data_IF_873144818207
#
_entry.id   IF_873144818207
#
_cell.length_a   1.000
_cell.length_b   1.000
_cell.length_c   1.000
_cell.angle_alpha   90.00
_cell.angle_beta   90.00
_cell.angle_gamma   90.00
#
_symmetry.space_group_name_H-M   'P 1'
#
loop_
_entity.id
_entity.type
_entity.pdbx_description
1 polymer ?
#
# COMPACT_ATOMS: atom_id res chain seq x y z
N UNK A 1 -5.42 12.81 23.29
CA UNK A 1 -6.70 11.39 24.06
C UNK A 1 -5.66 9.98 24.21
N UNK A 2 -5.80 9.09 25.08
CA UNK A 2 -5.66 8.04 25.45
C UNK A 2 -6.86 7.13 24.45
N UNK A 3 -7.30 6.36 23.91
CA UNK A 3 -8.09 5.73 22.79
C UNK A 3 -8.38 4.35 23.98
N UNK A 4 -9.70 4.49 24.41
CA UNK A 4 -10.31 3.16 25.47
C UNK A 4 -10.10 1.66 24.31
N UNK A 5 -9.99 1.03 24.89
CA UNK A 5 -9.63 -0.63 24.08
C UNK A 5 -11.22 -1.03 24.16
N UNK A 6 -11.85 -0.78 22.56
CA UNK A 6 -12.76 -1.42 22.75
C UNK A 6 -12.74 -2.76 23.18
N UNK A 7 -14.33 -3.30 23.51
CA UNK A 7 -14.32 -4.54 23.74
C UNK A 7 -14.80 -5.37 21.78
N UNK A 8 -14.61 -6.94 21.88
CA UNK A 8 -14.61 -7.48 20.50
C UNK A 8 -16.21 -7.19 20.61
N UNK A 9 -16.42 -7.18 19.24
CA UNK A 9 -17.82 -6.91 18.65
C UNK A 9 -18.84 -8.20 19.17
N UNK A 10 -18.15 -9.23 18.65
CA UNK A 10 -18.85 -10.77 19.36
C UNK A 10 -17.92 -11.89 19.45
N UNK A 11 -17.95 -13.19 20.05
CA UNK A 11 -17.37 -13.60 21.30
C UNK A 11 -15.85 -14.47 20.01
N UNK A 12 -16.50 -14.28 18.44
CA UNK A 12 -15.96 -15.43 17.55
C UNK A 12 -15.11 -13.99 17.03
N UNK A 13 -14.98 -13.11 17.40
CA UNK A 13 -14.65 -12.32 16.38
C UNK A 13 -12.50 -12.59 15.92
N UNK A 14 -11.94 -12.51 15.12
CA UNK A 14 -11.04 -13.17 14.58
C UNK A 14 -9.72 -11.97 14.80
N UNK A 15 -10.24 -11.00 15.13
CA UNK A 15 -9.50 -9.65 15.09
C UNK A 15 -8.83 -9.60 16.76
N UNK A 16 -7.83 -8.70 17.10
CA UNK A 16 -7.64 -8.62 18.90
C UNK A 16 -7.37 -7.36 18.30
N UNK A 17 -8.18 -6.09 19.81
CA UNK A 17 -7.82 -5.23 19.96
C UNK A 17 -5.66 -4.49 20.81
N UNK A 18 -5.21 -4.65 19.98
CA UNK A 18 -3.67 -4.28 20.44
C UNK A 18 -3.55 -2.68 21.07
N UNK A 19 -3.02 -2.68 22.22
CA UNK A 19 -3.03 -1.59 23.11
C UNK A 19 -2.66 0.48 22.42
N UNK A 20 -2.32 -0.45 21.19
CA UNK A 20 -1.67 1.15 20.25
C UNK A 20 -2.84 1.89 19.55
N UNK A 21 -4.40 0.77 19.26
CA UNK A 21 -5.32 1.58 18.80
C UNK A 21 -5.68 1.36 17.63
N UNK A 22 -4.86 0.30 17.57
CA UNK A 22 -5.05 -0.67 15.88
C UNK A 22 -5.32 -2.20 16.82
N UNK A 23 -6.54 -2.87 15.07
CA UNK A 23 -6.58 -4.21 15.28
C UNK A 23 -5.40 -4.94 15.09
N UNK A 24 -5.44 -6.57 15.46
CA UNK A 24 -4.48 -7.09 15.09
C UNK A 24 -4.54 -8.63 14.84
N UNK A 25 -4.30 -9.17 14.41
CA UNK A 25 -4.70 -10.80 14.08
C UNK A 25 -2.98 -11.85 14.03
N UNK A 26 -3.20 -13.11 14.60
CA UNK A 26 -1.92 -14.09 14.35
C UNK A 26 -2.24 -14.65 13.54
N UNK A 27 -1.28 -14.59 12.38
CA UNK A 27 -0.99 -15.49 11.17
C UNK A 27 0.12 -15.82 11.00
N UNK A 28 0.95 -17.18 10.88
CA UNK A 28 1.56 -17.87 9.91
C UNK A 28 2.47 -17.23 11.06
N UNK A 29 2.60 -17.26 12.50
CA UNK A 29 3.83 -16.23 13.49
C UNK A 29 4.15 -14.88 13.13
N UNK A 30 3.23 -14.24 12.11
CA UNK A 30 3.40 -12.81 11.99
C UNK A 30 1.81 -11.90 12.80
N UNK A 31 2.34 -11.08 13.07
CA UNK A 31 1.26 -10.11 14.03
C UNK A 31 0.74 -9.34 12.58
N UNK A 32 0.08 -8.78 11.85
CA UNK A 32 -0.48 -7.56 10.92
C UNK A 32 -1.03 -7.18 11.89
N UNK A 33 -0.73 -5.37 12.10
CA UNK A 33 -1.40 -4.02 12.35
C UNK A 33 -2.31 -3.50 10.90
N UNK A 34 -3.74 -3.45 11.44
CA UNK A 34 -4.34 -2.93 10.56
C UNK A 34 -5.10 -1.86 11.12
N UNK A 35 -5.93 -0.90 10.40
CA UNK A 35 -5.82 0.44 10.69
C UNK A 35 -6.96 0.60 12.31
N UNK A 36 -7.11 2.24 12.79
CA UNK A 36 -7.92 2.50 13.95
C UNK A 36 -9.07 1.68 14.83
N UNK A 37 -9.08 1.45 14.88
CA UNK A 37 -10.48 1.04 15.89
C UNK A 37 -11.43 1.27 15.02
N UNK A 38 -11.74 2.84 14.49
CA UNK A 38 -12.99 2.99 13.92
C UNK A 38 -13.87 1.94 13.20
N UNK A 39 -13.32 1.66 11.78
CA UNK A 39 -14.45 0.95 11.46
C UNK A 39 -13.71 -0.88 11.25
N UNK A 40 -14.40 -1.38 12.78
CA UNK A 40 -14.02 -2.84 12.40
C UNK A 40 -14.20 -3.64 11.48
N UNK A 41 -15.67 -3.34 10.65
CA UNK A 41 -16.12 -4.34 9.59
C UNK A 41 -15.09 -4.02 8.59
N UNK A 42 -14.34 -2.96 7.90
CA UNK A 42 -13.75 -2.48 6.65
C UNK A 42 -12.56 -3.60 6.81
N UNK A 43 -11.91 -3.72 8.28
CA UNK A 43 -10.61 -4.58 8.73
C UNK A 43 -11.08 -5.91 8.61
N UNK A 44 -12.11 -6.32 8.89
CA UNK A 44 -12.24 -7.56 9.14
C UNK A 44 -12.85 -8.35 7.50
N UNK A 45 -13.38 -7.18 6.41
CA UNK A 45 -13.01 -7.49 5.02
C UNK A 45 -11.59 -7.59 4.79
N UNK A 46 -11.06 -6.75 5.04
CA UNK A 46 -9.43 -6.59 4.22
C UNK A 46 -8.45 -7.71 4.96
N UNK A 47 -9.07 -8.23 6.24
CA UNK A 47 -8.07 -9.48 6.65
C UNK A 47 -8.80 -10.68 5.82
N UNK A 48 -10.08 -11.02 5.68
CA UNK A 48 -10.66 -11.65 5.23
C UNK A 48 -10.28 -12.25 3.67
N UNK A 49 -10.16 -11.07 2.87
CA UNK A 49 -9.73 -10.90 1.72
C UNK A 49 -8.05 -11.05 1.33
N UNK A 50 -6.74 -11.22 2.89
CA UNK A 50 -5.56 -11.03 3.16
C UNK A 50 -5.63 -12.50 3.45
N UNK A 51 -6.60 -13.47 4.21
CA UNK A 51 -6.25 -14.54 4.91
C UNK A 51 -6.04 -15.69 3.82
N UNK A 52 -6.71 -15.75 2.84
CA UNK A 52 -6.30 -16.39 2.06
C UNK A 52 -4.96 -15.84 1.24
N UNK A 53 -4.20 -15.67 0.71
CA UNK A 53 -3.32 -14.79 0.07
C UNK A 53 -1.85 -15.42 1.18
N UNK A 54 -2.08 -14.79 2.56
CA UNK A 54 -1.21 -14.89 3.84
C UNK A 54 -1.40 -16.31 3.94
N UNK A 55 -2.23 -17.40 3.51
CA UNK A 55 -2.44 -18.83 4.12
C UNK A 55 -1.95 -19.51 2.92
N UNK A 56 -1.81 -18.98 1.82
CA UNK A 56 -0.97 -19.70 0.48
C UNK A 56 0.32 -18.44 0.57
N UNK A 57 1.29 -18.26 1.36
CA UNK A 57 2.42 -17.97 1.90
C UNK A 57 2.39 -16.83 1.35
N UNK A 58 1.74 -16.26 0.15
CA UNK A 58 1.91 -14.51 -0.71
C UNK A 58 2.27 -13.96 0.44
N UNK A 59 2.57 -12.75 0.04
CA UNK A 59 3.06 -11.31 1.03
C UNK A 59 1.50 -10.58 0.68
N UNK A 60 0.62 -10.27 1.35
CA UNK A 60 -0.76 -9.40 1.04
C UNK A 60 0.03 -7.73 1.02
N UNK A 61 -1.12 -8.22 -0.54
CA UNK A 61 -0.74 -6.26 -1.11
C UNK A 61 -1.62 -5.61 -0.14
N UNK A 62 -0.87 -4.77 0.72
CA UNK A 62 -1.09 -3.60 1.02
C UNK A 62 -2.28 -2.42 0.11
N UNK A 63 -3.14 -2.87 0.06
CA UNK A 63 -3.55 -1.76 -1.25
C UNK A 63 -4.53 -0.81 0.12
N UNK A 64 -3.61 0.18 0.40
CA UNK A 64 -4.20 1.51 0.47
C UNK A 64 -3.40 2.87 -0.19
N UNK A 65 -4.45 2.79 -1.02
CA UNK A 65 -4.57 4.23 -2.37
C UNK A 65 -3.33 4.36 -2.72
N UNK A 66 -2.06 4.15 -2.22
CA UNK A 66 -0.85 4.41 -2.75
C UNK A 66 -0.27 3.79 -3.52
N UNK A 67 0.31 4.44 -4.64
CA UNK A 67 1.13 4.12 -5.41
C UNK A 67 2.41 4.12 -5.14
N UNK A 68 2.85 2.47 -5.24
CA UNK A 68 4.77 2.17 -4.86
C UNK A 68 5.11 3.71 -5.74
N UNK A 69 6.25 3.95 -4.92
CA UNK A 69 7.26 4.98 -5.79
C UNK A 69 7.46 4.16 -7.21
N UNK A 70 7.88 3.13 -7.30
CA UNK A 70 7.76 2.10 -8.76
C UNK A 70 6.95 2.31 -9.49
N UNK A 71 5.62 2.00 -8.86
CA UNK A 71 4.61 2.38 -9.81
C UNK A 71 4.22 3.59 -10.23
N UNK A 72 4.55 4.57 -9.47
CA UNK A 72 4.80 5.91 -10.25
C UNK A 72 5.50 6.65 -11.50
N UNK A 73 7.16 5.46 -11.02
CA UNK A 73 8.10 6.51 -11.69
C UNK A 73 7.70 5.49 -13.12
N UNK A 74 7.49 3.80 -13.16
CA UNK A 74 7.00 3.16 -14.26
C UNK A 74 5.43 4.17 -14.99
N UNK A 75 4.75 4.71 -14.69
CA UNK A 75 3.47 5.21 -15.16
C UNK A 75 4.07 6.82 -15.74
N UNK A 76 4.78 7.39 -15.09
CA UNK A 76 5.76 8.44 -15.52
C UNK A 76 6.46 8.38 -16.96
N UNK A 77 7.02 7.39 -16.54
CA UNK A 77 8.42 7.05 -18.04
C UNK A 77 6.97 6.11 -19.26
N UNK A 78 6.10 6.02 -19.13
CA UNK A 78 5.27 5.65 -20.08
C UNK A 78 4.23 6.42 -20.62
N UNK A 79 3.89 7.54 -19.84
CA UNK A 79 3.68 9.04 -20.16
C UNK A 79 4.47 9.78 -21.29
N UNK A 80 5.91 9.40 -20.93
CA UNK A 80 6.81 10.26 -21.61
C UNK A 80 6.84 9.72 -22.77
N UNK A 81 7.40 8.37 -22.87
CA UNK A 81 7.46 7.52 -24.17
C UNK A 81 5.95 7.29 -25.06
N UNK A 82 4.83 7.90 -24.67
CA UNK A 82 4.02 8.22 -25.34
C UNK A 82 3.85 9.63 -25.89
N UNK A 83 4.61 10.37 -25.37
CA UNK A 83 4.48 12.16 -25.36
C UNK A 83 5.37 12.04 -26.69
N UNK A 84 6.44 11.05 -26.67
CA UNK A 84 7.39 11.00 -27.41
C UNK A 84 7.14 10.54 -28.80
N UNK A 85 6.48 9.57 -28.62
CA UNK A 85 5.52 8.79 -29.77
C UNK A 85 4.68 9.77 -30.44
N UNK A 86 3.98 10.45 -29.79
CA UNK A 86 2.81 11.76 -30.67
C UNK A 86 3.46 12.56 -31.22
N UNK A 87 4.88 12.94 -30.99
CA UNK A 87 5.83 14.49 -31.48
C UNK A 87 5.79 15.34 -30.53
N UNK A 88 4.73 15.07 -29.18
CA UNK A 88 4.64 16.17 -28.02
C UNK A 88 6.29 16.15 -27.61
N UNK A 89 6.52 15.72 -27.70
CA UNK A 89 8.19 15.58 -26.95
C UNK A 89 9.04 15.26 -28.34
N UNK A 90 10.27 16.19 -27.96
CA UNK A 90 11.33 16.17 -28.99
C UNK A 90 12.24 14.52 -28.68
N UNK A 91 12.88 14.16 -29.38
CA UNK A 91 13.93 12.81 -28.82
C UNK A 91 15.19 13.10 -27.94
N UNK A 92 15.48 14.43 -27.89
CA UNK A 92 16.32 15.19 -26.73
C UNK A 92 15.58 15.53 -25.22
N UNK A 93 14.63 16.05 -25.84
CA UNK A 93 14.03 16.17 -24.51
C UNK A 93 13.44 15.06 -23.69
N UNK A 94 13.23 13.93 -24.65
CA UNK A 94 13.19 12.34 -24.21
C UNK A 94 14.13 11.73 -23.48
N UNK A 95 15.34 12.10 -23.63
CA UNK A 95 16.28 11.36 -23.42
C UNK A 95 17.13 12.24 -21.88
N UNK A 96 16.84 13.55 -22.12
CA UNK A 96 16.91 14.02 -21.09
C UNK A 96 16.41 13.56 -20.01
N UNK A 97 15.04 13.34 -20.24
CA UNK A 97 13.72 12.89 -19.09
C UNK A 97 14.15 11.31 -18.31
N UNK A 98 15.10 10.78 -19.34
CA UNK A 98 15.07 9.04 -19.34
C UNK A 98 16.67 8.93 -18.69
N UNK A 99 17.23 10.02 -18.79
CA UNK A 99 18.80 9.89 -18.32
C UNK A 99 19.27 9.95 -16.84
N UNK A 100 19.92 9.22 -16.57
CA UNK A 100 20.28 9.22 -14.50
C UNK A 100 21.04 10.27 -14.52
N UNK A 101 21.47 11.20 -15.42
CA UNK A 101 22.40 12.43 -15.28
C UNK A 101 21.96 13.77 -14.50
N UNK A 102 22.41 13.36 -13.02
CA UNK A 102 22.03 14.61 -12.19
C UNK A 102 22.81 15.63 -12.86
N UNK A 103 21.63 16.86 -12.36
CA UNK A 103 22.44 18.35 -12.68
C UNK A 103 23.19 19.02 -12.52
N UNK A 104 24.54 19.50 -13.25
CA UNK A 104 25.30 20.00 -12.55
C UNK A 104 25.01 21.32 -11.63
N UNK A 105 25.77 21.46 -10.60
CA UNK A 105 25.37 22.61 -9.90
C UNK A 105 25.73 23.72 -10.79
N UNK A 106 25.15 25.16 -10.72
CA UNK A 106 25.89 26.50 -11.30
C UNK A 106 25.27 27.13 -10.13
#
# INVERSE_FOLDING_TARGET
MSKVRPDKPYPEFLLSAHPRGTWCTKLRGRLPYFDPWVDWQAELILYLEQRDDVHAGRNPKHIKGGVTRRYDLDHFLSSKKNAHATGELSEWSFLEACSPRTRQAG
#
